data_IF_999194274692
#
_entry.id   IF_999194274692
#
_cell.length_a   1.000
_cell.length_b   1.000
_cell.length_c   1.000
_cell.angle_alpha   90.00
_cell.angle_beta   90.00
_cell.angle_gamma   90.00
#
_symmetry.space_group_name_H-M   'P 1'
#
loop_
_entity.id
_entity.type
_entity.pdbx_description
1 polymer ?
#
# COMPACT_ATOMS: atom_id res chain seq x y z
N UNK A 1 4.24 0.03 39.63
CA UNK A 1 3.86 -0.19 38.58
C UNK A 1 4.43 0.61 37.30
N UNK A 2 5.01 1.47 37.40
CA UNK A 2 5.63 2.72 36.24
C UNK A 2 5.77 2.44 34.54
N UNK A 3 5.67 1.13 34.30
CA UNK A 3 5.41 1.04 32.63
C UNK A 3 4.73 1.62 31.53
N UNK A 4 3.52 1.96 32.81
CA UNK A 4 2.68 2.76 31.29
C UNK A 4 2.58 3.88 31.04
N UNK A 5 3.34 4.86 31.66
CA UNK A 5 3.66 6.46 31.52
C UNK A 5 4.84 6.46 30.55
N UNK A 6 5.22 5.20 29.77
CA UNK A 6 6.62 5.01 28.88
C UNK A 6 5.52 5.67 27.19
N UNK A 7 4.40 5.54 27.27
CA UNK A 7 3.62 5.75 25.96
C UNK A 7 3.36 7.15 25.71
N UNK A 8 3.70 8.39 24.67
CA UNK A 8 2.51 9.66 24.81
C UNK A 8 1.01 8.86 24.45
N UNK A 9 0.08 9.00 24.58
CA UNK A 9 -0.83 9.59 24.22
C UNK A 9 -1.32 9.83 23.01
N UNK A 10 -1.88 8.51 21.89
CA UNK A 10 -1.87 8.50 21.03
C UNK A 10 -2.94 9.71 20.14
N UNK A 11 -2.37 10.76 19.68
CA UNK A 11 -2.97 11.84 18.98
C UNK A 11 -4.37 11.42 17.88
N UNK A 12 -5.45 12.10 18.05
CA UNK A 12 -6.11 11.58 16.81
C UNK A 12 -5.75 11.26 15.32
N UNK A 13 -4.78 12.09 14.98
CA UNK A 13 -3.75 11.79 14.22
C UNK A 13 -3.48 10.93 13.82
N UNK A 14 -2.52 10.62 15.17
CA UNK A 14 -1.72 9.28 15.12
C UNK A 14 -2.85 7.95 14.77
N UNK A 15 -3.68 7.72 15.50
CA UNK A 15 -5.04 7.21 15.29
C UNK A 15 -5.33 6.85 13.77
N UNK A 16 -5.25 7.75 13.07
CA UNK A 16 -5.54 7.95 11.71
C UNK A 16 -4.55 7.29 10.95
N UNK A 17 -3.48 8.09 11.34
CA UNK A 17 -2.11 7.44 10.65
C UNK A 17 -2.07 5.98 10.71
N UNK A 18 -2.10 5.18 12.02
CA UNK A 18 -2.18 3.89 11.97
C UNK A 18 -3.19 2.87 11.59
N UNK A 19 -4.09 3.68 11.45
CA UNK A 19 -5.22 2.86 10.79
C UNK A 19 -5.23 2.74 9.22
N UNK A 20 -4.99 4.18 8.78
CA UNK A 20 -4.24 4.27 7.07
C UNK A 20 -3.37 3.00 7.09
N UNK A 21 -2.19 3.15 7.57
CA UNK A 21 -0.98 2.65 7.91
C UNK A 21 -1.35 0.87 7.68
N UNK A 22 -2.34 0.63 8.69
CA UNK A 22 -2.89 -0.80 8.69
C UNK A 22 -3.65 -1.38 7.56
N UNK A 23 -4.14 -0.62 7.29
CA UNK A 23 -5.30 -0.85 5.75
C UNK A 23 -4.18 -1.16 4.36
N UNK A 24 -3.37 -0.52 4.46
CA UNK A 24 -2.63 -0.21 3.17
C UNK A 24 -1.46 -1.80 3.41
N UNK A 25 -0.85 -1.64 4.97
CA UNK A 25 -0.05 -3.12 4.84
C UNK A 25 -0.65 -4.36 4.58
N UNK A 26 -2.15 -4.56 5.13
CA UNK A 26 -3.02 -5.35 4.85
C UNK A 26 -2.94 -5.46 3.57
N UNK A 27 -3.61 -4.69 2.30
CA UNK A 27 -3.32 -4.39 0.96
C UNK A 27 -2.17 -5.45 0.61
N UNK A 28 -0.97 -4.49 0.98
CA UNK A 28 0.16 -5.06 0.43
C UNK A 28 0.71 -6.80 1.01
N UNK A 29 0.01 -6.99 1.98
CA UNK A 29 0.45 -8.48 2.07
C UNK A 29 -0.27 -9.21 1.83
N UNK A 30 -1.71 -9.25 1.54
CA UNK A 30 -2.48 -9.81 0.62
C UNK A 30 -2.55 -10.21 -0.61
N UNK A 31 -1.35 -9.36 -1.59
CA UNK A 31 -1.17 -9.14 -2.70
C UNK A 31 0.16 -10.09 -2.66
N UNK A 32 1.17 -9.81 -1.87
CA UNK A 32 2.62 -10.67 -1.92
C UNK A 32 2.14 -11.95 -1.10
N UNK A 33 1.14 -12.32 -0.23
CA UNK A 33 0.93 -13.71 0.35
C UNK A 33 1.05 -14.78 -0.98
N UNK A 34 0.85 -14.81 -1.68
CA UNK A 34 1.05 -15.97 -2.79
C UNK A 34 2.01 -15.64 -4.02
N UNK A 35 3.06 -14.70 -3.77
CA UNK A 35 4.12 -14.39 -4.27
C UNK A 35 5.83 -14.94 -3.75
N UNK A 36 6.59 -15.29 -4.73
CA UNK A 36 7.74 -15.19 -3.54
C UNK A 36 8.52 -14.38 -3.15
N UNK A 37 7.76 -13.16 -3.05
CA UNK A 37 8.60 -12.30 -2.33
C UNK A 37 8.21 -11.76 -0.90
N UNK A 38 7.48 -12.70 -0.11
CA UNK A 38 7.38 -13.06 1.15
C UNK A 38 8.51 -13.58 1.60
N UNK A 39 9.30 -14.71 1.29
CA UNK A 39 10.41 -15.62 1.58
C UNK A 39 11.63 -14.56 1.46
N UNK A 40 11.46 -13.91 0.44
CA UNK A 40 12.69 -12.76 0.35
C UNK A 40 12.66 -11.73 1.30
N UNK A 41 11.41 -11.06 2.10
CA UNK A 41 11.04 -10.62 2.81
C UNK A 41 11.48 -10.59 4.52
N UNK A 42 11.61 -12.12 4.33
CA UNK A 42 11.87 -12.99 5.86
C UNK A 42 13.29 -13.07 5.77
N UNK A 43 14.04 -13.14 4.67
CA UNK A 43 15.50 -13.31 4.05
C UNK A 43 16.08 -11.61 4.48
N UNK A 44 15.44 -10.64 4.22
CA UNK A 44 15.54 -9.31 4.25
C UNK A 44 15.55 -8.97 6.02
N UNK A 45 14.46 -9.13 6.65
CA UNK A 45 14.74 -9.19 8.38
C UNK A 45 15.63 -9.70 8.90
N UNK A 46 16.27 -10.94 8.43
CA UNK A 46 17.06 -11.84 9.31
C UNK A 46 18.11 -11.35 9.16
N UNK A 47 18.57 -11.01 7.76
CA UNK A 47 20.01 -10.19 7.27
C UNK A 47 20.13 -8.84 7.73
N UNK A 48 19.39 -7.89 8.05
CA UNK A 48 18.83 -6.68 9.05
C UNK A 48 19.05 -6.94 10.51
N UNK A 49 18.59 -8.05 11.25
CA UNK A 49 18.49 -8.44 12.23
C UNK A 49 20.55 -8.78 12.56
N UNK A 50 21.04 -9.91 11.68
CA UNK A 50 22.22 -9.88 11.85
C UNK A 50 23.19 -8.80 11.83
N UNK A 51 22.79 -7.91 11.12
CA UNK A 51 23.55 -6.24 10.58
C UNK A 51 23.56 -5.90 11.44
N UNK A 52 22.25 -5.40 12.41
CA UNK A 52 22.39 -5.11 13.45
C UNK A 52 22.70 -5.40 15.23
N UNK A 53 22.74 -6.56 14.88
CA UNK A 53 23.63 -7.14 15.95
C UNK A 53 25.33 -6.85 16.33
N UNK A 54 25.43 -6.80 14.47
CA UNK A 54 26.92 -6.71 14.33
C UNK A 54 27.23 -5.33 14.59
N UNK A 55 26.62 -4.37 14.46
CA UNK A 55 26.52 -3.08 14.69
C UNK A 55 26.96 -2.64 16.35
N UNK A 56 25.82 -3.61 17.35
CA UNK A 56 25.59 -2.92 18.32
C UNK A 56 27.20 -3.99 19.03
N UNK A 57 27.74 -4.73 18.49
CA UNK A 57 28.67 -5.12 19.33
C UNK A 57 30.18 -4.68 18.76
N UNK A 58 30.16 -3.41 17.76
CA UNK A 58 31.12 -3.16 17.18
C UNK A 58 31.75 -3.71 15.89
N UNK A 59 31.24 -4.67 15.61
CA UNK A 59 32.24 -5.23 14.26
C UNK A 59 32.45 -4.61 13.15
N UNK A 60 33.10 -3.61 12.94
CA UNK A 60 33.95 -2.59 12.05
C UNK A 60 33.51 -3.27 10.65
N UNK A 61 34.61 -4.48 10.33
CA UNK A 61 34.65 -5.15 9.14
C UNK A 61 32.92 -5.73 8.98
N UNK A 62 32.13 -6.30 9.81
CA UNK A 62 31.20 -7.60 9.29
C UNK A 62 30.25 -5.87 9.21
N UNK A 63 30.45 -4.91 9.94
CA UNK A 63 29.21 -3.73 9.21
C UNK A 63 29.56 -3.23 8.60
N UNK A 64 31.18 -2.85 8.14
CA UNK A 64 31.17 -2.51 6.72
C UNK A 64 31.07 -3.29 5.54
N UNK A 65 31.00 -4.47 5.64
CA UNK A 65 30.43 -5.71 4.28
C UNK A 65 29.25 -5.71 4.51
N UNK A 66 28.33 -5.49 5.16
CA UNK A 66 27.04 -5.56 5.58
C UNK A 66 26.39 -4.37 4.26
N UNK A 67 27.00 -3.29 4.75
CA UNK A 67 26.73 -1.18 3.77
C UNK A 67 26.72 -2.01 2.59
N UNK A 68 28.22 -2.54 2.15
CA UNK A 68 28.10 -2.98 0.73
C UNK A 68 26.83 -3.87 0.14
N UNK A 69 26.91 -5.17 1.16
CA UNK A 69 26.24 -5.83 0.55
C UNK A 69 24.46 -5.42 0.37
N UNK A 70 24.11 -4.25 1.69
CA UNK A 70 22.80 -3.68 1.18
C UNK A 70 22.56 -2.76 -0.24
N UNK A 71 23.78 -2.39 -0.32
CA UNK A 71 23.60 -1.32 -1.64
C UNK A 71 23.66 -2.72 -3.24
N UNK A 72 24.09 -3.44 -3.23
CA UNK A 72 23.96 -4.83 -3.66
C UNK A 72 22.82 -5.16 -4.01
N UNK A 73 22.36 -5.63 -2.78
CA UNK A 73 21.01 -6.48 -2.26
C UNK A 73 19.92 -5.40 -3.46
N UNK A 74 20.19 -4.21 -3.34
CA UNK A 74 18.78 -3.46 -3.34
C UNK A 74 18.56 -3.15 -4.81
N UNK A 75 20.12 -3.45 -5.57
CA UNK A 75 19.98 -3.43 -6.98
C UNK A 75 19.65 -4.69 -7.61
N UNK A 76 19.80 -5.99 -6.87
CA UNK A 76 19.72 -7.40 -6.83
C UNK A 76 17.89 -7.42 -6.98
N UNK A 77 17.79 -6.70 -5.97
CA UNK A 77 16.18 -6.79 -5.35
C UNK A 77 15.00 -6.13 -6.58
N UNK A 78 15.70 -5.37 -7.33
CA UNK A 78 14.98 -4.15 -8.14
C UNK A 78 14.87 -5.02 -9.45
N UNK A 79 15.61 -5.66 -9.63
CA UNK A 79 15.77 -6.60 -10.79
C UNK A 79 15.13 -7.62 -10.63
N UNK A 80 14.85 -8.40 -9.65
CA UNK A 80 14.20 -9.49 -9.15
C UNK A 80 12.65 -9.36 -9.14
N UNK A 81 12.17 -8.07 -8.63
CA UNK A 81 10.86 -7.85 -8.30
C UNK A 81 10.20 -6.84 -9.70
N UNK A 82 11.44 -6.61 -10.64
CA UNK A 82 10.52 -5.70 -11.65
C UNK A 82 9.17 -6.31 -12.22
N UNK A 83 8.99 -7.80 -12.38
CA UNK A 83 7.62 -8.39 -12.53
C UNK A 83 6.53 -8.00 -11.91
N UNK A 84 6.78 -8.06 -10.27
CA UNK A 84 6.10 -8.36 -9.82
C UNK A 84 5.50 -6.27 -9.48
N UNK A 85 5.91 -5.74 -9.32
CA UNK A 85 5.89 -4.00 -9.37
C UNK A 85 5.48 -4.19 -10.78
N UNK A 86 5.68 -4.56 -12.07
CA UNK A 86 4.53 -4.19 -13.45
C UNK A 86 3.02 -4.54 -12.93
N UNK A 87 3.27 -5.94 -12.42
CA UNK A 87 1.88 -6.49 -11.87
C UNK A 87 1.12 -5.67 -11.31
N UNK A 88 1.76 -5.31 -10.01
CA UNK A 88 0.59 -4.39 -9.28
C UNK A 88 0.46 -2.88 -9.64
N UNK A 89 1.26 -2.28 -10.49
CA UNK A 89 0.81 -0.90 -11.25
C UNK A 89 0.06 -1.40 -11.67
N UNK A 90 -0.57 -2.67 -12.99
CA UNK A 90 -1.32 -2.72 -13.53
C UNK A 90 -2.48 -2.98 -12.81
N UNK A 91 -2.78 -3.44 -11.69
CA UNK A 91 -3.70 -4.04 -11.06
C UNK A 91 -4.56 -2.82 -10.06
N UNK A 92 -3.59 -1.69 -10.12
CA UNK A 92 -4.00 -0.16 -9.36
C UNK A 92 -4.39 0.84 -10.43
N UNK A 93 -4.65 0.30 -11.73
CA UNK A 93 -5.05 1.65 -12.67
C UNK A 93 -5.95 2.37 -12.37
N UNK A 94 -5.89 3.59 -11.58
CA UNK A 94 -7.11 4.69 -11.48
C UNK A 94 -8.11 4.89 -12.45
N UNK A 95 -7.92 4.69 -13.52
CA UNK A 95 -8.97 4.72 -14.58
C UNK A 95 -9.89 3.71 -14.79
N UNK A 96 -9.53 2.70 -14.30
CA UNK A 96 -10.32 1.07 -13.93
C UNK A 96 -11.61 1.68 -13.07
N UNK A 97 -11.40 2.34 -11.87
CA UNK A 97 -12.90 3.06 -11.15
C UNK A 97 -14.14 4.06 -12.05
N UNK A 98 -12.81 4.69 -12.76
CA UNK A 98 -13.79 5.88 -13.71
C UNK A 98 -14.59 5.42 -14.84
N UNK A 99 -14.62 3.73 -15.38
CA UNK A 99 -14.68 2.94 -16.58
C UNK A 99 -16.09 2.78 -16.62
N UNK A 100 -16.50 2.13 -14.96
CA UNK A 100 -17.16 1.40 -14.43
C UNK A 100 -18.77 1.90 -14.20
N UNK A 101 -19.23 2.67 -14.80
CA UNK A 101 -20.80 3.00 -14.74
C UNK A 101 -21.57 3.04 -16.70
N UNK A 102 -21.00 1.95 -16.94
CA UNK A 102 -22.16 2.01 -18.25
C UNK A 102 -21.75 0.22 -18.38
N UNK A 103 -22.61 -0.78 -17.62
CA UNK A 103 -23.03 -1.99 -18.38
C UNK A 103 -24.09 -2.65 -17.70
N UNK A 104 -25.33 -2.22 -18.29
CA UNK A 104 -26.59 -2.94 -17.94
C UNK A 104 -26.39 -4.14 -19.30
N UNK A 105 -25.97 -5.07 -19.58
CA UNK A 105 -25.94 -5.75 -20.73
C UNK A 105 -26.93 -7.23 -19.91
N UNK A 106 -27.97 -6.97 -20.97
CA UNK A 106 -29.37 -8.23 -20.65
C UNK A 106 -29.20 -8.58 -21.99
N UNK A 107 -28.42 -10.01 -21.94
CA UNK A 107 -28.47 -10.61 -23.77
C UNK A 107 -29.07 -12.39 -23.14
N UNK A 108 -29.73 -12.12 -24.23
CA UNK A 108 -29.77 -14.14 -24.41
C UNK A 108 -28.80 -14.91 -24.06
N UNK A 109 -27.90 -14.45 -24.65
CA UNK A 109 -26.43 -15.20 -24.58
C UNK A 109 -26.31 -15.55 -23.26
N UNK A 110 -26.26 -15.30 -22.33
CA UNK A 110 -26.13 -15.60 -21.18
C UNK A 110 -26.85 -16.66 -20.60
N UNK A 111 -27.94 -17.13 -21.20
CA UNK A 111 -28.83 -18.18 -20.45
C UNK A 111 -28.79 -19.34 -21.40
N UNK A 112 -27.81 -19.20 -22.42
CA UNK A 112 -27.54 -20.55 -23.61
C UNK A 112 -26.24 -20.81 -23.22
N UNK A 113 -24.93 -20.48 -22.57
CA UNK A 113 -23.80 -20.42 -22.62
C UNK A 113 -23.49 -21.65 -21.59
N UNK A 114 -23.92 -21.49 -20.45
CA UNK A 114 -23.78 -22.38 -19.62
C UNK A 114 -24.61 -24.24 -20.17
N UNK A 115 -25.71 -24.29 -20.55
CA UNK A 115 -25.77 -25.43 -21.25
C UNK A 115 -24.67 -25.93 -22.17
N UNK A 116 -24.76 -24.95 -23.28
CA UNK A 116 -23.51 -25.65 -24.65
C UNK A 116 -22.53 -25.88 -23.54
N UNK A 117 -21.95 -25.14 -22.82
CA UNK A 117 -20.48 -25.85 -21.84
C UNK A 117 -20.77 -27.21 -21.64
N UNK A 118 -21.37 -27.52 -21.00
CA UNK A 118 -21.98 -28.81 -20.54
C UNK A 118 -22.28 -30.14 -21.57
N UNK A 119 -23.02 -29.38 -22.67
CA UNK A 119 -23.39 -30.13 -23.99
C UNK A 119 -21.65 -30.52 -24.30
N UNK A 120 -20.74 -29.08 -24.71
CA UNK A 120 -19.22 -29.75 -25.37
C UNK A 120 -18.78 -30.47 -24.46
N UNK A 121 -18.63 -30.72 -22.98
CA UNK A 121 -18.11 -31.41 -22.32
C UNK A 121 -18.85 -33.04 -22.33
N UNK A 122 -19.35 -33.37 -22.65
CA UNK A 122 -20.54 -34.41 -22.89
C UNK A 122 -20.07 -34.50 -24.55
N UNK A 123 -19.36 -33.91 -25.21
CA UNK A 123 -19.51 -34.45 -26.39
C UNK A 123 -17.79 -34.81 -26.46
N UNK A 124 -17.18 -34.45 -24.93
CA UNK A 124 -15.59 -34.30 -25.09
C UNK A 124 -15.06 -33.73 -26.03
N UNK A 125 -15.32 -32.33 -26.26
CA UNK A 125 -15.33 -31.31 -27.40
C UNK A 125 -14.34 -30.09 -26.17
N UNK A 126 -12.89 -29.89 -26.31
CA UNK A 126 -12.08 -28.96 -25.43
C UNK A 126 -12.82 -27.67 -25.86
N UNK A 127 -12.73 -26.94 -25.22
CA UNK A 127 -12.86 -25.41 -25.51
C UNK A 127 -12.54 -24.43 -24.44
N UNK A 128 -12.63 -23.10 -25.06
CA UNK A 128 -11.95 -21.90 -24.25
C UNK A 128 -12.50 -20.87 -24.49
N UNK A 129 -13.89 -20.26 -23.76
CA UNK A 129 -14.34 -18.94 -24.03
C UNK A 129 -14.00 -17.87 -23.18
N UNK A 130 -13.28 -16.92 -23.58
CA UNK A 130 -13.29 -15.54 -22.53
C UNK A 130 -14.48 -14.62 -22.79
N UNK A 131 -14.95 -14.42 -21.63
CA UNK A 131 -16.05 -13.30 -21.58
C UNK A 131 -15.18 -11.65 -21.15
N UNK A 132 -14.91 -10.78 -21.80
CA UNK A 132 -14.35 -9.56 -21.10
C UNK A 132 -15.21 -8.66 -20.41
N UNK A 133 -15.05 -8.32 -19.22
CA UNK A 133 -15.22 -7.49 -18.50
C UNK A 133 -14.75 -5.90 -18.68
N UNK A 134 -14.43 -5.30 -17.71
CA UNK A 134 -13.72 -4.06 -17.80
C UNK A 134 -12.42 -3.80 -18.35
N UNK A 135 -11.47 -4.48 -18.40
CA UNK A 135 -10.31 -4.78 -19.33
C UNK A 135 -10.44 -5.40 -20.77
N UNK A 136 -9.70 -3.98 -21.38
CA UNK A 136 -9.62 -4.77 -22.95
C UNK A 136 -8.68 -6.03 -22.80
N UNK A 137 -9.26 -6.93 -23.48
CA UNK A 137 -7.71 -7.99 -24.14
C UNK A 137 -7.16 -7.81 -24.73
N UNK A 138 -7.35 -7.36 -25.84
CA UNK A 138 -7.25 -6.97 -27.61
C UNK A 138 -5.47 -6.30 -27.48
N UNK A 139 -4.68 -6.39 -26.42
CA UNK A 139 -3.10 -5.78 -26.13
C UNK A 139 -2.37 -7.28 -25.78
N UNK A 140 -3.14 -8.43 -25.03
CA UNK A 140 -2.65 -9.67 -24.67
C UNK A 140 -3.32 -10.87 -25.45
N UNK A 141 -3.79 -10.71 -26.49
CA UNK A 141 -4.23 -11.55 -27.65
C UNK A 141 -2.98 -11.42 -28.64
N UNK A 142 -1.92 -12.63 -28.48
CA UNK A 142 -0.90 -12.26 -29.46
C UNK A 142 -1.28 -13.03 -30.87
N UNK A 143 -2.19 -13.67 -31.22
CA UNK A 143 -2.69 -13.80 -32.36
C UNK A 143 -4.21 -14.51 -32.26
N UNK A 144 -4.83 -14.48 -33.65
CA UNK A 144 -6.43 -14.82 -33.88
C UNK A 144 -6.66 -14.01 -34.72
N UNK A 145 -7.97 -14.63 -35.16
CA UNK A 145 -9.21 -14.26 -36.38
C UNK A 145 -10.28 -13.05 -35.72
N UNK A 146 -10.63 -11.85 -36.10
CA UNK A 146 -11.85 -11.15 -35.82
C UNK A 146 -13.18 -11.94 -36.31
N UNK A 147 -14.14 -11.49 -36.28
CA UNK A 147 -15.06 -12.71 -36.47
C UNK A 147 -16.24 -11.44 -36.31
N UNK A 148 -16.60 -10.68 -35.50
CA UNK A 148 -17.60 -10.23 -35.63
C UNK A 148 -18.68 -10.23 -35.03
N UNK A 149 -19.40 -11.14 -34.65
CA UNK A 149 -20.40 -12.37 -35.11
C UNK A 149 -21.48 -12.37 -33.57
N UNK A 150 -22.57 -12.66 -34.05
CA UNK A 150 -23.89 -12.85 -32.88
C UNK A 150 -23.07 -14.39 -31.94
N UNK A 151 -23.10 -14.61 -30.67
CA UNK A 151 -22.69 -15.53 -29.97
C UNK A 151 -24.03 -16.45 -29.92
N UNK A 152 -23.68 -17.24 -31.02
CA UNK A 152 -24.98 -18.59 -31.50
C UNK A 152 -24.02 -19.75 -31.02
N UNK A 153 -24.79 -20.35 -30.22
CA UNK A 153 -24.32 -21.81 -30.09
C UNK A 153 -23.85 -22.73 -30.77
N UNK A 154 -24.84 -22.88 -31.90
CA UNK A 154 -23.97 -23.50 -33.20
C UNK A 154 -22.76 -23.03 -33.85
N UNK A 155 -22.67 -21.82 -33.92
CA UNK A 155 -21.41 -21.19 -34.18
C UNK A 155 -20.10 -21.29 -33.29
N UNK A 156 -20.24 -21.75 -32.29
CA UNK A 156 -19.12 -21.72 -30.87
C UNK A 156 -18.71 -23.11 -30.92
N UNK A 157 -20.29 -23.88 -31.40
CA UNK A 157 -20.25 -25.54 -31.26
C UNK A 157 -18.86 -25.87 -32.50
N UNK A 158 -19.14 -24.68 -33.68
CA UNK A 158 -18.67 -25.06 -34.90
C UNK A 158 -17.01 -24.63 -35.07
N UNK A 159 -16.35 -23.47 -34.04
CA UNK A 159 -15.79 -23.27 -33.86
C UNK A 159 -14.39 -23.95 -33.30
N UNK A 160 -15.25 -24.98 -31.96
CA UNK A 160 -14.24 -25.87 -31.57
C UNK A 160 -14.58 -27.22 -31.85
N UNK A 161 -15.17 -27.31 -33.29
CA UNK A 161 -15.04 -28.77 -33.85
C UNK A 161 -13.34 -29.16 -34.03
N UNK A 162 -13.13 -30.16 -33.89
CA UNK A 162 -11.32 -30.76 -33.45
C UNK A 162 -10.82 -30.65 -35.58
N UNK A 163 -11.59 -30.24 -36.01
CA UNK A 163 -11.39 -30.19 -38.01
C UNK A 163 -11.34 -28.77 -37.98
N UNK A 164 -11.93 -28.11 -36.97
CA UNK A 164 -12.01 -26.61 -37.70
C UNK A 164 -10.99 -25.86 -37.19
N UNK A 165 -9.68 -25.37 -37.86
CA UNK A 165 -9.02 -24.31 -37.96
C UNK A 165 -8.48 -23.27 -36.72
N UNK A 166 -9.81 -22.69 -36.43
CA UNK A 166 -10.06 -22.30 -35.04
C UNK A 166 -10.19 -22.70 -33.52
N UNK A 167 -10.21 -24.25 -33.50
CA UNK A 167 -10.61 -24.96 -32.22
C UNK A 167 -9.21 -24.87 -31.47
N UNK A 168 -8.20 -24.66 -32.14
CA UNK A 168 -6.90 -25.06 -30.86
C UNK A 168 -6.50 -23.25 -30.59
N UNK A 169 -7.37 -22.79 -30.20
CA UNK A 169 -7.34 -21.49 -29.40
C UNK A 169 -8.63 -20.83 -28.40
N UNK A 170 -8.52 -19.51 -27.98
CA UNK A 170 -9.99 -18.93 -27.39
C UNK A 170 -10.56 -18.38 -28.41
N UNK A 171 -11.66 -18.10 -28.37
CA UNK A 171 -12.99 -17.46 -28.43
C UNK A 171 -13.16 -16.43 -27.12
N UNK A 172 -13.26 -15.08 -28.26
CA UNK A 172 -13.76 -13.60 -26.94
C UNK A 172 -14.53 -13.37 -27.10
N UNK A 173 -15.65 -13.27 -26.07
CA UNK A 173 -16.74 -12.78 -26.02
C UNK A 173 -16.27 -11.05 -25.92
N UNK A 174 -17.02 -10.11 -26.28
CA UNK A 174 -17.46 -8.84 -25.62
C UNK A 174 -18.29 -8.49 -25.87
N UNK A 175 -19.13 -7.60 -25.34
CA UNK A 175 -20.90 -6.72 -25.31
C UNK A 175 -21.53 -7.56 -25.93
N UNK A 176 -21.80 -9.30 -25.67
CA UNK A 176 -22.79 -9.99 -25.91
C UNK A 176 -22.13 -10.24 -27.57
N UNK A 177 -20.53 -10.07 -28.14
CA UNK A 177 -20.29 -10.30 -29.65
C UNK A 177 -19.62 -11.17 -29.64
N UNK A 178 -19.15 -12.20 -30.51
CA UNK A 178 -18.03 -12.82 -30.42
C UNK A 178 -16.93 -11.82 -31.28
N UNK A 179 -16.18 -11.38 -30.79
CA UNK A 179 -14.90 -10.34 -31.85
C UNK A 179 -14.34 -11.43 -32.12
N UNK A 180 -13.15 -12.33 -31.55
CA UNK A 180 -12.31 -12.95 -32.01
C UNK A 180 -12.54 -14.65 -31.81
N UNK A 181 -12.03 -14.98 -32.44
CA UNK A 181 -11.36 -16.71 -32.44
C UNK A 181 -10.36 -17.23 -33.31
N UNK A 182 -9.92 -18.73 -32.38
CA UNK A 182 -8.75 -19.09 -32.52
C UNK A 182 -7.55 -18.11 -31.63
N UNK A 183 -8.24 -17.88 -30.58
CA UNK A 183 -7.26 -16.36 -29.62
C UNK A 183 -6.21 -17.89 -29.91
N UNK A 184 -4.75 -16.91 -29.30
CA UNK A 184 -3.60 -17.09 -28.85
C UNK A 184 -3.54 -16.21 -27.57
N UNK A 185 -3.15 -16.97 -26.39
CA UNK A 185 -3.34 -15.79 -24.72
C UNK A 185 -2.03 -16.30 -24.00
N UNK A 186 -1.94 -15.45 -23.15
CA UNK A 186 -0.51 -15.91 -22.66
C UNK A 186 -1.17 -16.93 -21.46
N UNK A 187 -0.30 -17.57 -21.26
CA UNK A 187 0.11 -18.75 -19.92
C UNK A 187 0.19 -18.16 -18.99
N UNK A 188 0.24 -18.77 -18.11
CA UNK A 188 0.69 -18.52 -16.66
C UNK A 188 1.81 -19.26 -16.19
N UNK A 189 2.94 -18.69 -15.56
CA UNK A 189 4.10 -18.69 -14.90
C UNK A 189 4.03 -20.43 -13.77
N UNK A 190 2.88 -20.63 -13.38
CA UNK A 190 3.01 -20.95 -11.81
C UNK A 190 3.13 -22.33 -12.18
N UNK A 191 3.67 -22.72 -11.59
CA UNK A 191 4.68 -23.84 -11.56
C UNK A 191 4.00 -25.11 -10.36
N UNK A 192 3.12 -23.94 -9.85
CA UNK A 192 1.94 -25.26 -9.10
C UNK A 192 0.64 -25.49 -9.58
N UNK A 193 0.87 -25.65 -10.72
CA UNK A 193 -0.42 -26.05 -11.02
C UNK A 193 -1.04 -27.77 -11.17
N UNK A 194 -2.19 -28.17 -10.85
CA UNK A 194 -2.24 -29.96 -10.74
C UNK A 194 -1.57 -30.06 -12.39
N UNK A 195 -0.96 -31.33 -12.36
CA UNK A 195 -0.62 -31.75 -13.56
C UNK A 195 -1.45 -31.86 -15.00
N UNK A 196 -2.73 -32.77 -14.31
CA UNK A 196 -3.68 -32.35 -15.10
C UNK A 196 -4.79 -31.47 -16.15
N UNK A 197 -3.63 -29.84 -16.11
CA UNK A 197 -3.92 -29.01 -16.76
C UNK A 197 -3.18 -28.62 -17.69
N UNK A 198 -4.15 -28.98 -18.82
CA UNK A 198 -3.55 -28.75 -20.22
C UNK A 198 -3.18 -27.40 -20.69
N UNK A 199 -2.29 -26.65 -21.89
CA UNK A 199 -2.75 -25.80 -22.24
C UNK A 199 -3.65 -24.52 -22.40
N UNK A 200 -5.16 -24.97 -22.05
CA UNK A 200 -6.24 -23.93 -22.17
C UNK A 200 -6.38 -23.41 -20.41
N UNK A 201 -6.25 -24.50 -20.17
CA UNK A 201 -6.09 -24.47 -18.56
C UNK A 201 -5.29 -23.14 -18.07
N UNK A 202 -3.85 -23.29 -18.61
CA UNK A 202 -2.93 -22.32 -18.22
C UNK A 202 -3.16 -20.97 -19.10
N UNK A 203 -3.77 -21.06 -19.96
CA UNK A 203 -4.01 -19.84 -21.31
C UNK A 203 -5.45 -19.21 -20.34
N UNK A 204 -6.39 -19.61 -19.58
CA UNK A 204 -7.24 -18.81 -18.91
C UNK A 204 -6.65 -18.76 -18.01
N UNK A 205 -5.49 -19.59 -17.28
CA UNK A 205 -5.47 -18.76 -15.73
C UNK A 205 -4.10 -17.25 -16.43
N UNK A 206 -3.44 -17.38 -17.16
CA UNK A 206 -2.58 -16.57 -17.71
C UNK A 206 -3.38 -15.10 -17.79
N UNK A 207 -4.48 -15.31 -18.96
CA UNK A 207 -5.36 -14.10 -19.00
C UNK A 207 -5.83 -13.96 -17.66
N UNK A 208 -6.66 -14.47 -16.64
CA UNK A 208 -7.53 -14.15 -15.99
C UNK A 208 -6.59 -13.28 -14.52
N UNK A 209 -5.29 -13.65 -14.57
CA UNK A 209 -4.25 -12.70 -13.77
C UNK A 209 -4.08 -11.53 -14.01
N UNK A 210 -3.63 -10.95 -15.49
CA UNK A 210 -3.47 -9.92 -15.97
C UNK A 210 -4.56 -8.96 -16.39
N UNK A 211 -6.23 -10.10 -16.41
CA UNK A 211 -7.67 -9.27 -16.46
C UNK A 211 -8.59 -9.64 -15.58
N UNK A 212 -10.03 -9.32 -15.71
CA UNK A 212 -10.90 -9.32 -15.22
C UNK A 212 -11.78 -10.16 -16.01
N UNK A 213 -11.31 -10.69 -17.17
CA UNK A 213 -11.69 -11.66 -17.58
C UNK A 213 -12.72 -12.97 -16.88
N UNK A 214 -14.03 -13.22 -17.69
CA UNK A 214 -14.00 -14.94 -16.85
C UNK A 214 -13.51 -15.85 -18.17
N UNK A 215 -12.76 -16.13 -17.78
CA UNK A 215 -12.20 -17.72 -18.58
C UNK A 215 -13.20 -18.67 -18.65
N UNK A 216 -13.88 -19.65 -19.63
CA UNK A 216 -14.80 -20.51 -19.40
C UNK A 216 -13.59 -21.96 -20.20
N UNK A 217 -13.31 -23.09 -19.72
CA UNK A 217 -12.67 -23.74 -20.15
C UNK A 217 -13.35 -25.19 -20.10
N UNK A 218 -13.46 -25.89 -21.03
CA UNK A 218 -13.88 -27.14 -20.79
C UNK A 218 -12.80 -27.80 -21.53
N UNK A 219 -13.09 -29.33 -20.43
CA UNK A 219 -11.65 -30.22 -20.70
C UNK A 219 -12.13 -31.51 -21.89
N UNK A 220 -11.05 -31.29 -22.44
CA UNK A 220 -11.50 -32.51 -23.86
C UNK A 220 -11.15 -34.38 -23.00
N UNK A 221 -10.51 -34.32 -21.88
CA UNK A 221 -9.85 -35.06 -21.36
C UNK A 221 -11.12 -36.01 -20.01
N UNK A 222 -11.79 -34.71 -19.66
CA UNK A 222 -11.84 -35.30 -17.97
C UNK A 222 -13.78 -34.88 -18.23
N UNK A 223 -14.15 -34.27 -19.47
CA UNK A 223 -15.29 -33.99 -19.28
C UNK A 223 -15.93 -32.82 -18.45
N UNK A 224 -14.67 -32.21 -17.97
CA UNK A 224 -15.22 -31.15 -17.18
C UNK A 224 -15.43 -29.54 -17.47
N UNK A 225 -16.09 -28.56 -16.66
CA UNK A 225 -16.49 -27.04 -16.85
C UNK A 225 -16.07 -26.35 -15.37
N UNK A 226 -14.47 -25.73 -16.28
CA UNK A 226 -14.52 -24.66 -15.44
C UNK A 226 -13.92 -23.42 -15.71
N UNK A 227 -14.31 -22.65 -14.41
CA UNK A 227 -14.09 -21.13 -15.11
C UNK A 227 -12.80 -20.82 -13.92
N UNK A 228 -12.09 -19.65 -14.67
CA UNK A 228 -11.24 -18.81 -14.31
C UNK A 228 -11.25 -17.60 -13.72
N UNK A 229 -11.08 -16.87 -12.74
CA UNK A 229 -11.40 -15.77 -12.83
C UNK A 229 -10.45 -14.83 -11.63
N UNK A 230 -9.86 -14.13 -12.24
CA UNK A 230 -8.85 -13.16 -10.95
C UNK A 230 -7.93 -14.49 -10.34
N UNK A 231 -7.64 -15.19 -11.28
CA UNK A 231 -6.43 -16.42 -11.06
C UNK A 231 -6.65 -17.40 -10.42
N UNK A 232 -8.24 -17.85 -9.76
CA UNK A 232 -9.15 -18.90 -9.24
C UNK A 232 -9.47 -19.63 -10.52
N UNK A 233 -9.36 -21.55 -10.05
CA UNK A 233 -10.06 -22.60 -10.60
C UNK A 233 -11.30 -22.30 -9.97
N UNK A 234 -12.95 -22.83 -10.19
CA UNK A 234 -13.93 -23.13 -9.77
C UNK A 234 -14.70 -24.07 -10.68
N UNK A 235 -14.63 -25.49 -10.17
CA UNK A 235 -15.30 -27.01 -11.33
C UNK A 235 -16.72 -26.80 -11.27
N UNK A 236 -17.10 -27.19 -11.70
CA UNK A 236 -19.24 -26.78 -12.06
C UNK A 236 -19.20 -28.47 -12.65
N UNK A 237 -20.76 -28.77 -11.31
CA UNK A 237 -21.07 -30.27 -11.75
C UNK A 237 -22.52 -29.65 -12.38
N UNK A 238 -22.77 -28.62 -11.74
CA UNK A 238 -24.62 -28.74 -12.45
C UNK A 238 -24.50 -26.98 -13.38
N UNK A 239 -25.16 -27.08 -14.56
CA UNK A 239 -25.26 -26.02 -15.72
C UNK A 239 -26.07 -24.83 -15.26
N UNK A 240 -26.77 -25.04 -13.97
CA UNK A 240 -27.77 -24.09 -13.01
C UNK A 240 -26.84 -22.95 -12.51
N UNK A 241 -26.24 -23.51 -11.69
CA UNK A 241 -25.46 -23.44 -10.77
C UNK A 241 -24.26 -22.45 -11.58
N UNK A 242 -23.98 -22.69 -12.24
CA UNK A 242 -22.90 -22.00 -13.37
C UNK A 242 -23.56 -20.60 -14.15
N UNK A 243 -24.77 -20.98 -14.18
CA UNK A 243 -25.86 -19.80 -14.71
C UNK A 243 -25.99 -18.55 -14.28
N UNK A 244 -26.06 -19.11 -12.74
CA UNK A 244 -26.74 -18.38 -11.55
C UNK A 244 -24.83 -17.19 -11.64
N UNK A 245 -23.68 -18.17 -11.62
CA UNK A 245 -22.52 -17.32 -11.24
C UNK A 245 -22.21 -16.35 -12.46
N UNK A 246 -22.26 -16.74 -13.87
CA UNK A 246 -22.19 -16.14 -14.95
C UNK A 246 -23.26 -14.88 -14.58
N UNK A 247 -24.63 -15.58 -14.10
CA UNK A 247 -25.20 -13.85 -14.23
C UNK A 247 -24.57 -12.72 -12.77
N UNK A 248 -24.28 -13.36 -12.34
CA UNK A 248 -23.62 -12.21 -10.74
C UNK A 248 -22.25 -11.97 -11.72
N UNK A 249 -21.81 -12.67 -12.78
CA UNK A 249 -20.02 -11.78 -13.08
C UNK A 249 -20.39 -10.82 -14.26
N UNK A 250 -21.34 -11.27 -15.16
CA UNK A 250 -22.26 -10.19 -16.35
C UNK A 250 -23.17 -9.09 -15.99
N UNK A 251 -24.14 -9.57 -15.75
CA UNK A 251 -25.35 -8.73 -15.24
C UNK A 251 -24.76 -8.44 -13.51
N UNK A 252 -24.77 -6.92 -13.72
CA UNK A 252 -24.64 -6.52 -12.38
C UNK A 252 -26.14 -6.61 -11.42
N UNK A 253 -25.51 -6.63 -10.82
CA UNK A 253 -26.82 -6.99 -9.09
C UNK A 253 -28.13 -6.65 -9.37
N UNK A 254 -28.94 -8.09 -9.20
CA UNK A 254 -29.95 -7.94 -8.93
C UNK A 254 -30.15 -7.09 -7.57
N UNK A 255 -30.41 -6.07 -7.15
CA UNK A 255 -30.35 -5.59 -6.49
C UNK A 255 -31.02 -5.89 -4.73
N UNK A 256 -30.34 -6.80 -4.37
CA UNK A 256 -29.87 -7.55 -2.81
C UNK A 256 -28.94 -6.04 -2.34
N UNK A 257 -29.75 -5.38 -1.45
CA UNK A 257 -29.03 -4.60 -0.57
C UNK A 257 -28.70 -5.36 0.63
N UNK A 258 -27.04 -5.35 -0.13
CA UNK A 258 -26.20 -6.06 1.36
C UNK A 258 -27.12 -5.04 2.48
N UNK A 259 -27.42 -5.45 3.57
CA UNK A 259 -27.58 -4.96 4.72
C UNK A 259 -25.92 -4.28 5.36
N UNK A 260 -25.75 -3.17 5.61
CA UNK A 260 -24.60 -2.94 6.39
C UNK A 260 -23.82 -3.82 7.35
N UNK A 261 -24.91 -4.53 7.66
CA UNK A 261 -24.60 -5.40 8.93
C UNK A 261 -23.63 -6.75 8.49
N UNK A 262 -24.25 -6.97 6.79
CA UNK A 262 -23.49 -8.11 6.33
C UNK A 262 -22.18 -7.49 6.00
N UNK A 263 -21.62 -6.26 5.15
CA UNK A 263 -20.61 -5.97 4.85
C UNK A 263 -19.70 -5.94 5.71
N UNK A 264 -20.36 -5.27 7.38
CA UNK A 264 -19.00 -5.09 8.38
C UNK A 264 -19.06 -6.74 9.15
N UNK A 265 -19.60 -7.65 8.57
CA UNK A 265 -19.36 -9.03 9.08
C UNK A 265 -18.50 -9.65 8.15
N UNK A 266 -18.93 -9.47 6.40
CA UNK A 266 -17.40 -10.14 5.81
C UNK A 266 -16.26 -9.25 6.01
N UNK A 267 -16.27 -8.13 6.37
CA UNK A 267 -14.56 -6.98 6.72
C UNK A 267 -14.51 -7.34 8.06
N UNK A 268 -15.15 -7.76 8.95
CA UNK A 268 -14.44 -8.14 10.14
C UNK A 268 -14.48 -9.45 10.56
N UNK A 269 -14.83 -10.42 10.02
CA UNK A 269 -15.15 -12.01 10.18
C UNK A 269 -14.12 -12.54 9.29
N UNK A 270 -13.80 -12.13 8.05
CA UNK A 270 -13.60 -12.77 6.92
C UNK A 270 -11.59 -12.49 7.01
N UNK A 271 -10.98 -13.68 7.01
CA UNK A 271 -9.17 -12.99 7.26
C UNK A 271 -8.78 -12.35 8.59
N UNK A 272 -9.71 -12.58 9.68
CA UNK A 272 -9.86 -11.29 10.90
C UNK A 272 -8.36 -11.21 11.37
N UNK A 273 -7.50 -12.65 11.37
CA UNK A 273 -6.26 -13.27 11.89
C UNK A 273 -5.02 -12.48 11.05
N UNK A 274 -5.65 -11.82 9.99
CA UNK A 274 -4.57 -11.60 8.89
C UNK A 274 -4.45 -9.79 9.30
N UNK A 275 -5.70 -8.92 9.69
CA UNK A 275 -5.35 -7.59 9.70
C UNK A 275 -5.40 -7.70 10.94
N UNK A 276 -5.26 -8.82 12.18
CA UNK A 276 -4.77 -8.40 13.47
C UNK A 276 -3.22 -8.44 13.17
N UNK A 277 -3.06 -9.31 12.53
CA UNK A 277 -1.48 -9.36 12.39
C UNK A 277 -0.79 -8.15 11.60
N UNK A 278 -1.22 -7.48 10.62
CA UNK A 278 -1.08 -5.88 9.87
C UNK A 278 -0.80 -5.24 10.88
N UNK A 279 -2.34 -5.09 11.95
CA UNK A 279 -2.21 -3.95 12.62
C UNK A 279 -1.31 -3.79 13.78
N UNK A 280 -0.98 -5.64 14.27
CA UNK A 280 -0.11 -5.53 15.23
C UNK A 280 1.52 -5.17 14.80
N UNK A 281 1.63 -5.51 13.61
CA UNK A 281 3.07 -5.00 13.07
C UNK A 281 3.15 -3.41 13.01
N UNK A 282 2.24 -2.63 12.61
CA UNK A 282 2.29 -1.47 12.46
C UNK A 282 2.13 -0.73 13.63
N UNK A 283 1.30 -0.99 14.01
CA UNK A 283 1.39 -0.88 15.79
C UNK A 283 2.59 -0.72 16.89
N UNK A 284 3.50 -1.62 16.05
CA UNK A 284 4.92 -2.01 16.73
C UNK A 284 5.82 -1.15 16.17
N UNK A 285 6.03 -1.27 14.90
CA UNK A 285 6.40 0.17 14.28
C UNK A 285 6.33 1.11 14.83
N UNK A 286 5.30 1.80 14.70
CA UNK A 286 4.92 3.05 15.35
C UNK A 286 5.34 3.05 16.79
N UNK A 287 4.89 2.43 17.32
CA UNK A 287 5.60 2.30 18.83
C UNK A 287 7.42 2.79 18.89
N UNK A 288 8.00 1.82 17.96
CA UNK A 288 9.63 2.16 17.83
C UNK A 288 9.51 2.94 16.99
N UNK A 289 8.88 3.89 16.10
CA UNK A 289 9.49 4.73 15.44
C UNK A 289 8.93 6.32 16.48
N UNK A 290 7.88 6.22 16.75
CA UNK A 290 7.15 7.38 17.70
C UNK A 290 8.19 7.55 19.17
N UNK A 291 8.80 6.72 19.66
CA UNK A 291 9.60 6.46 20.64
C UNK A 291 11.09 7.37 20.03
N UNK A 292 11.15 7.55 19.26
CA UNK A 292 12.41 8.00 18.47
C UNK A 292 12.02 9.58 18.63
N UNK A 293 11.12 10.18 18.24
CA UNK A 293 10.82 11.80 18.01
C UNK A 293 11.19 12.73 19.22
N UNK A 294 12.07 13.60 18.89
CA UNK A 294 12.58 14.61 19.33
C UNK A 294 11.29 15.61 19.08
N UNK A 295 11.00 16.59 20.64
CA UNK A 295 9.86 17.39 19.94
C UNK A 295 10.50 18.75 20.10
N UNK A 296 9.75 20.08 19.15
CA UNK A 296 9.98 21.05 19.07
C UNK A 296 8.99 22.37 19.71
N UNK A 297 9.33 22.71 20.97
CA UNK A 297 8.20 23.69 21.41
C UNK A 297 8.61 25.24 21.52
N UNK A 298 7.86 26.05 21.08
CA UNK A 298 8.49 27.70 21.28
C UNK A 298 7.53 28.16 22.60
N UNK A 299 9.03 29.00 23.53
CA UNK A 299 7.98 29.78 24.65
C UNK A 299 8.21 30.67 24.61
N UNK A 300 7.49 31.60 25.01
CA UNK A 300 8.18 33.03 25.17
C UNK A 300 8.63 33.71 26.58
N UNK A 301 10.06 34.00 26.57
CA UNK A 301 10.84 34.05 27.95
C UNK A 301 10.90 35.47 28.38
N UNK A 302 10.77 35.76 29.73
CA UNK A 302 11.13 37.01 30.01
C UNK A 302 12.49 37.35 30.29
N UNK A 303 12.82 38.64 29.73
CA UNK A 303 14.49 38.59 29.89
C UNK A 303 14.67 39.36 31.42
N UNK A 304 15.99 38.81 31.22
CA UNK A 304 16.66 39.75 32.77
C UNK A 304 17.86 40.08 33.05
N UNK A 305 18.16 41.09 33.17
CA UNK A 305 18.95 41.69 33.29
C UNK A 305 20.25 41.81 34.59
N UNK A 306 21.20 41.01 34.54
CA UNK A 306 21.75 41.40 35.83
C UNK A 306 22.89 42.63 35.63
N UNK A 307 22.91 43.40 37.06
CA UNK A 307 24.15 44.36 37.21
C UNK A 307 23.75 45.64 36.63
N UNK A 308 22.11 45.62 36.63
CA UNK A 308 22.06 47.43 35.82
C UNK A 308 22.26 48.46 37.09
N UNK A 309 23.77 49.19 37.21
CA UNK A 309 23.67 50.10 38.37
C UNK A 309 22.59 51.43 38.62
N UNK A 310 21.78 51.44 37.82
CA UNK A 310 20.81 52.48 37.23
C UNK A 310 19.16 51.56 36.91
N UNK A 311 18.13 52.01 37.70
CA UNK A 311 16.87 51.50 37.03
C UNK A 311 16.76 51.90 35.49
N UNK A 312 16.62 50.99 34.66
CA UNK A 312 16.68 51.13 33.41
C UNK A 312 15.08 52.40 32.84
N UNK A 313 14.84 54.19 32.67
CA UNK A 313 13.67 54.00 32.60
C UNK A 313 13.01 53.32 31.48
N UNK A 314 11.71 52.92 31.84
CA UNK A 314 10.31 51.90 31.29
C UNK A 314 10.07 53.21 30.38
N UNK A 315 11.24 53.33 29.27
CA UNK A 315 10.48 53.70 27.71
C UNK A 315 11.63 54.42 26.73
N UNK A 316 11.31 52.99 25.47
CA UNK A 316 12.60 52.98 24.21
C UNK A 316 13.85 52.01 24.46
N UNK A 317 13.61 50.71 24.28
CA UNK A 317 14.14 49.51 24.34
C UNK A 317 14.22 48.67 24.25
N UNK A 318 13.66 48.16 26.09
CA UNK A 318 13.42 47.34 26.69
C UNK A 318 12.15 46.61 26.09
N UNK A 319 13.28 45.22 25.60
CA UNK A 319 12.23 44.25 25.26
C UNK A 319 11.82 43.27 26.28
N UNK A 320 10.45 42.70 26.11
CA UNK A 320 9.87 42.07 27.75
C UNK A 320 9.90 41.15 27.63
N UNK A 321 10.17 40.17 26.39
CA UNK A 321 10.02 38.79 26.18
C UNK A 321 10.97 38.54 24.84
N UNK A 322 11.28 37.22 25.10
CA UNK A 322 12.20 36.69 23.62
C UNK A 322 11.52 35.18 23.44
N UNK A 323 11.02 35.07 22.50
CA UNK A 323 10.64 33.87 22.06
C UNK A 323 11.77 32.55 21.45
N UNK A 324 11.91 31.86 22.74
CA UNK A 324 12.98 30.46 22.30
C UNK A 324 12.29 29.34 21.82
N UNK A 325 13.02 28.76 20.19
CA UNK A 325 12.75 27.47 20.14
C UNK A 325 13.62 26.20 20.38
N UNK A 326 12.96 25.48 21.12
CA UNK A 326 13.80 24.30 22.08
C UNK A 326 12.96 23.19 21.87
N UNK A 327 14.49 22.74 21.38
CA UNK A 327 14.72 20.72 20.99
C UNK A 327 14.95 20.08 22.25
N UNK A 328 13.80 18.81 21.98
CA UNK A 328 14.39 17.59 23.39
C UNK A 328 14.00 16.95 23.35
N UNK A 329 14.10 15.27 24.70
CA UNK A 329 13.52 14.75 24.64
C UNK A 329 12.06 15.24 25.35
N UNK A 330 10.65 14.88 24.74
CA UNK A 330 9.20 14.70 25.59
C UNK A 330 9.17 14.85 26.59
N UNK A 331 9.62 14.16 27.48
CA UNK A 331 9.82 14.03 29.05
C UNK A 331 10.48 15.53 29.72
N UNK A 332 11.40 16.45 28.82
CA UNK A 332 12.29 16.99 29.71
C UNK A 332 11.69 18.22 29.25
N UNK A 333 10.83 18.42 28.04
CA UNK A 333 9.86 19.41 27.62
C UNK A 333 8.81 19.80 28.70
N UNK A 334 8.12 19.03 28.90
CA UNK A 334 6.95 18.92 29.49
C UNK A 334 6.94 18.92 31.25
N UNK A 335 8.64 18.74 31.79
CA UNK A 335 8.39 19.24 33.07
C UNK A 335 9.16 20.34 32.99
N UNK A 336 9.35 21.18 32.05
CA UNK A 336 10.07 22.87 31.98
C UNK A 336 9.08 23.17 32.40
N UNK A 337 8.68 24.04 33.58
CA UNK A 337 7.62 24.92 33.51
C UNK A 337 8.14 26.49 32.98
N UNK A 338 7.59 27.08 32.44
CA UNK A 338 7.41 28.28 31.69
C UNK A 338 8.23 29.36 32.69
N UNK A 339 8.08 29.25 33.69
CA UNK A 339 8.66 30.62 34.77
C UNK A 339 10.22 30.09 34.92
N UNK A 340 10.95 29.28 34.98
CA UNK A 340 12.06 28.71 35.33
C UNK A 340 13.20 28.93 34.04
N UNK A 341 12.50 29.42 32.73
CA UNK A 341 13.71 29.32 31.49
C UNK A 341 13.62 30.95 31.44
N UNK A 342 15.12 31.53 32.02
CA UNK A 342 15.27 33.02 32.36
C UNK A 342 16.53 33.34 31.25
N UNK A 343 16.30 34.21 29.92
CA UNK A 343 17.45 34.73 29.46
C UNK A 343 18.12 35.65 30.50
N UNK A 344 19.59 35.29 30.71
CA UNK A 344 20.61 35.84 31.68
C UNK A 344 20.77 36.66 30.38
N UNK A 345 21.20 38.21 30.38
CA UNK A 345 22.33 39.43 29.82
C UNK A 345 23.12 39.86 30.88
N UNK A 346 24.24 39.51 30.79
CA UNK A 346 25.30 39.89 31.05
C UNK A 346 25.46 41.56 30.22
N UNK A 347 25.80 42.70 32.04
CA UNK A 347 26.33 43.75 31.03
C UNK A 347 27.26 44.18 31.70
N UNK A 348 28.68 43.79 32.17
CA UNK A 348 29.91 43.88 32.53
C UNK A 348 30.39 44.65 31.48
N UNK A 349 31.40 45.73 32.13
CA UNK A 349 32.18 46.25 31.19
C UNK A 349 31.41 47.14 30.13
N UNK A 350 29.98 47.49 29.65
CA UNK A 350 29.69 48.29 28.79
C UNK A 350 30.03 49.68 29.25
N UNK A 351 30.28 50.54 28.58
CA UNK A 351 30.26 52.22 28.55
C UNK A 351 29.51 52.63 28.28
N UNK A 352 28.70 53.76 28.61
CA UNK A 352 27.50 54.51 28.45
C UNK A 352 27.51 54.66 26.39
N UNK A 353 25.99 54.32 26.01
CA UNK A 353 25.58 54.29 24.56
C UNK A 353 24.67 53.31 24.18
N UNK A 354 24.66 53.59 23.02
CA UNK A 354 23.72 52.30 21.98
C UNK A 354 24.64 51.04 22.20
N UNK A 355 24.00 49.80 22.54
CA UNK A 355 25.04 48.61 21.79
C UNK A 355 23.76 47.60 21.66
N UNK A 356 24.77 47.09 20.56
CA UNK A 356 24.22 45.59 20.00
C UNK A 356 24.41 44.39 20.31
N UNK A 357 23.42 44.07 21.43
CA UNK A 357 23.48 42.68 21.98
C UNK A 357 23.13 41.43 20.95
N UNK A 358 23.98 40.13 20.93
CA UNK A 358 23.15 38.91 20.29
C UNK A 358 23.26 38.05 20.95
N UNK A 359 22.22 37.06 21.16
CA UNK A 359 21.67 36.51 22.03
C UNK A 359 22.39 35.26 21.33
N UNK A 360 22.73 34.45 22.14
CA UNK A 360 23.18 33.12 22.08
C UNK A 360 23.08 32.33 23.15
N UNK A 361 22.89 31.05 22.70
CA UNK A 361 22.45 29.61 24.13
C UNK A 361 23.38 29.87 24.98
N UNK A 362 24.75 30.25 25.00
CA UNK A 362 25.44 30.51 26.47
C UNK A 362 24.86 31.59 27.44
N UNK A 363 23.85 32.38 26.84
CA UNK A 363 23.15 33.14 27.52
C UNK A 363 21.34 32.63 28.23
N UNK A 364 21.35 31.25 28.04
CA UNK A 364 19.91 31.15 28.65
C UNK A 364 20.45 29.68 29.13
N UNK A 365 19.58 29.62 30.70
CA UNK A 365 20.12 28.79 31.92
C UNK A 365 19.08 27.61 31.18
N UNK A 366 19.60 26.16 31.25
CA UNK A 366 18.38 25.48 30.43
C UNK A 366 19.14 23.65 31.39
N UNK A 367 18.12 23.26 31.48
CA UNK A 367 18.44 22.04 32.06
C UNK A 367 19.03 20.96 30.86
N UNK A 368 19.69 20.05 32.01
CA UNK A 368 20.59 19.64 31.08
C UNK A 368 19.69 18.84 30.30
N UNK A 369 20.08 18.24 29.17
CA UNK A 369 19.31 17.46 28.18
C UNK A 369 18.57 18.05 26.85
N UNK A 370 18.47 19.34 26.92
CA UNK A 370 17.85 20.56 26.07
C UNK A 370 18.83 21.17 25.45
N UNK A 371 18.39 21.72 23.98
CA UNK A 371 19.13 22.13 23.09
C UNK A 371 18.22 23.70 22.70
N UNK A 372 19.20 24.82 22.69
CA UNK A 372 18.32 25.94 21.46
C UNK A 372 18.29 26.26 20.30
N UNK A 373 17.49 25.36 19.23
CA UNK A 373 17.25 25.73 17.97
C UNK A 373 17.49 27.22 17.55
N UNK A 374 16.28 27.95 18.08
CA UNK A 374 16.35 29.25 17.44
C UNK A 374 16.05 30.39 18.79
N UNK A 375 16.56 31.49 18.33
CA UNK A 375 16.08 32.48 19.46
C UNK A 375 15.84 33.72 18.48
N UNK A 376 14.56 34.57 18.76
CA UNK A 376 13.85 35.51 17.92
C UNK A 376 13.51 36.15 18.85
N UNK A 377 13.92 37.84 18.55
CA UNK A 377 14.92 38.32 17.83
C UNK A 377 16.53 37.35 17.71
N UNK A 378 17.37 37.53 17.13
CA UNK A 378 18.57 37.04 17.25
C UNK A 378 19.43 38.10 18.00
N UNK A 379 19.12 39.68 17.88
CA UNK A 379 19.70 40.85 18.30
C UNK A 379 18.64 41.80 18.96
N UNK A 380 19.16 42.45 19.89
CA UNK A 380 18.44 44.15 20.47
C UNK A 380 19.16 44.83 20.36
N UNK A 381 19.09 46.13 20.38
CA UNK A 381 19.81 47.07 20.79
C UNK A 381 19.29 48.19 22.02
N UNK A 382 20.06 47.45 22.78
CA UNK A 382 19.96 48.17 24.41
C UNK A 382 20.90 50.12 24.44
N UNK A 383 20.30 50.85 25.09
CA UNK A 383 20.79 52.12 25.25
C UNK A 383 21.24 52.32 26.98
N UNK A 384 22.29 52.23 27.00
CA UNK A 384 22.84 52.75 27.98
C UNK A 384 22.77 54.23 28.85
N UNK A 385 22.69 54.70 30.57
CA UNK A 385 22.61 56.11 29.86
C UNK A 385 23.73 56.07 30.46
N UNK A 386 24.33 57.27 30.28
CA UNK A 386 25.51 57.90 30.87
C UNK A 386 25.25 57.96 32.39
N UNK A 387 26.73 57.95 33.08
CA UNK A 387 26.15 57.87 34.23
C UNK A 387 26.72 59.27 34.60
#
# INVERSE_FOLDING_TARGET
MPLLNFIPAPTWRDLVDILFLTLVAYQLYEWFRETRALRVLIGLVVLGGIYSVAKLWGLFLTTWVFQILWQVLLILLLILFQSEIRQVLEKVSPLRFLKSRRRVLRGTFNKNLAPLLFELAAEKTGALIVLTRDDNPSELIHAGQKIMALPDPLLIKSIFNHHAPAHDGAVIVNQERLTHMGCILPLSEKEDLPDQFGTRHRAALGLSELTDAVCLVVSEERSEVVSVVGGKFVSWQQSESLQEKLNEWLGGPQIHVPTIQRFLEDFFIKNWKQKLTAFALVSMAWLFLASQQEIKITFSAPVRFENAAAEIPQGQGAMKAVDLTISGRQRQIKAIQPEEVVVRVNLNGLAAGKHKIRLSGKNVDLPSGVKVEQITPPSFEITLPAN
#
